data_IF_611417321350
#
_entry.id   IF_611417321350
#
_cell.length_a   1.000
_cell.length_b   1.000
_cell.length_c   1.000
_cell.angle_alpha   90.00
_cell.angle_beta   90.00
_cell.angle_gamma   90.00
#
_symmetry.space_group_name_H-M   'P 1'
#
loop_
_entity.id
_entity.type
_entity.pdbx_description
1 polymer ?
#
# COMPACT_ATOMS: atom_id res chain seq x y z
N UNK A 1 -27.65 33.68 -10.60
CA UNK A 1 -26.27 33.87 -9.73
C UNK A 1 -25.94 32.85 -9.07
N UNK A 2 -26.70 32.46 -8.00
CA UNK A 2 -26.77 31.56 -7.13
C UNK A 2 -26.65 30.25 -7.16
N UNK A 3 -27.04 29.42 -8.47
CA UNK A 3 -26.97 28.47 -8.66
C UNK A 3 -25.31 27.63 -9.77
N UNK A 4 -25.29 28.85 -10.51
CA UNK A 4 -24.09 29.04 -10.90
C UNK A 4 -22.73 28.80 -9.75
N UNK A 5 -22.84 29.09 -8.92
CA UNK A 5 -21.96 29.05 -7.70
C UNK A 5 -22.18 27.96 -7.19
N UNK A 6 -23.26 26.95 -6.54
CA UNK A 6 -22.97 25.50 -6.45
C UNK A 6 -22.74 24.52 -7.47
N UNK A 7 -23.22 25.04 -8.78
CA UNK A 7 -22.70 24.12 -9.89
C UNK A 7 -20.90 24.16 -9.90
N UNK A 8 -20.28 25.43 -9.71
CA UNK A 8 -19.16 25.05 -9.68
C UNK A 8 -18.28 24.85 -8.12
N UNK A 9 -18.88 24.92 -6.60
CA UNK A 9 -18.42 24.16 -5.65
C UNK A 9 -18.77 22.51 -5.79
N UNK A 10 -19.62 22.19 -6.68
CA UNK A 10 -20.00 20.36 -6.64
C UNK A 10 -18.35 19.87 -7.72
N UNK A 11 -18.55 20.87 -8.43
CA UNK A 11 -17.12 20.10 -9.95
C UNK A 11 -16.14 20.25 -8.91
N UNK A 12 -15.75 21.68 -8.30
CA UNK A 12 -14.74 21.35 -7.33
C UNK A 12 -14.20 19.80 -6.60
N UNK A 13 -15.55 19.52 -5.42
CA UNK A 13 -15.06 18.75 -4.65
C UNK A 13 -15.57 17.15 -5.66
N UNK A 14 -15.97 17.11 -7.06
CA UNK A 14 -16.00 16.10 -7.65
C UNK A 14 -14.69 16.13 -8.30
N UNK A 15 -13.82 16.86 -8.51
CA UNK A 15 -12.30 16.93 -9.20
C UNK A 15 -11.74 16.66 -7.66
N UNK A 16 -11.76 16.61 -6.60
CA UNK A 16 -11.01 16.41 -5.58
C UNK A 16 -11.54 14.96 -4.72
N UNK A 17 -12.03 14.58 -5.29
CA UNK A 17 -12.64 13.03 -4.67
C UNK A 17 -12.42 12.09 -6.03
N UNK A 18 -12.01 12.57 -6.94
CA UNK A 18 -11.32 11.86 -8.60
C UNK A 18 -10.10 11.70 -8.13
N UNK A 19 -9.22 12.64 -7.44
CA UNK A 19 -8.09 13.15 -7.13
C UNK A 19 -7.54 11.87 -6.12
N UNK A 20 -8.51 11.70 -4.62
CA UNK A 20 -8.19 11.20 -4.00
C UNK A 20 -8.33 9.31 -4.28
N UNK A 21 -9.67 9.02 -5.30
CA UNK A 21 -9.53 7.42 -6.08
C UNK A 21 -8.43 6.95 -6.37
N UNK A 22 -7.82 8.03 -7.37
CA UNK A 22 -6.67 7.53 -8.40
C UNK A 22 -5.55 7.61 -7.16
N UNK A 23 -5.59 8.27 -6.24
CA UNK A 23 -4.28 8.25 -5.50
C UNK A 23 -4.63 6.26 -4.69
N UNK A 24 -5.80 6.49 -4.07
CA UNK A 24 -6.08 5.31 -2.97
C UNK A 24 -5.80 4.09 -3.89
N UNK A 25 -6.32 3.96 -4.99
CA UNK A 25 -6.21 2.95 -6.29
C UNK A 25 -4.54 2.58 -6.34
N UNK A 26 -3.89 3.58 -6.61
CA UNK A 26 -2.25 3.79 -6.85
C UNK A 26 -1.51 2.77 -5.69
N UNK A 27 -2.26 3.65 -4.34
CA UNK A 27 -1.26 2.67 -3.20
C UNK A 27 -2.06 1.07 -3.24
N UNK A 28 -3.24 1.34 -3.57
CA UNK A 28 -3.57 -0.59 -3.58
C UNK A 28 -2.50 -1.47 -4.00
N UNK A 29 -2.32 -1.00 -5.80
CA UNK A 29 -1.98 -1.33 -6.36
C UNK A 29 -0.27 -2.04 -5.86
N UNK A 30 0.27 -0.68 -5.12
CA UNK A 30 1.49 -0.92 -4.42
C UNK A 30 2.14 -1.70 -3.31
N UNK A 31 0.82 -1.60 -2.92
CA UNK A 31 0.85 -2.48 -1.52
C UNK A 31 0.25 -4.18 -2.06
N UNK A 32 -0.61 -3.93 -2.77
CA UNK A 32 -0.54 -5.84 -3.61
C UNK A 32 0.63 -5.92 -4.41
N UNK A 33 1.21 -5.50 -4.78
CA UNK A 33 2.66 -5.60 -5.15
C UNK A 33 3.13 -5.91 -4.15
N UNK A 34 3.89 -5.07 -3.42
CA UNK A 34 4.58 -5.50 -2.09
C UNK A 34 4.33 -6.74 -1.59
N UNK A 35 3.22 -6.86 -0.99
CA UNK A 35 2.38 -8.58 -0.71
C UNK A 35 2.71 -9.80 -1.84
N UNK A 36 3.25 -9.41 -2.63
CA UNK A 36 3.54 -10.39 -3.55
C UNK A 36 5.00 -10.94 -3.75
N UNK A 37 5.40 -9.80 -3.06
CA UNK A 37 7.06 -9.76 -3.45
C UNK A 37 7.61 -10.28 -1.99
N UNK A 38 7.39 -9.62 -1.31
CA UNK A 38 7.37 -10.46 0.14
C UNK A 38 7.78 -11.60 0.37
N UNK A 39 7.17 -12.57 0.73
CA UNK A 39 6.86 -14.22 0.45
C UNK A 39 8.26 -14.98 0.12
N UNK A 40 8.23 -14.52 -1.07
CA UNK A 40 9.69 -14.75 -2.51
C UNK A 40 11.31 -14.59 -1.28
N UNK A 41 10.69 -13.22 -1.25
CA UNK A 41 12.37 -12.21 -0.31
C UNK A 41 12.36 -13.42 0.66
N UNK A 42 11.35 -13.63 1.59
CA UNK A 42 11.64 -14.50 3.31
C UNK A 42 12.26 -15.71 2.84
N UNK A 43 11.33 -16.31 2.03
CA UNK A 43 12.14 -17.67 1.70
C UNK A 43 13.40 -17.72 0.65
N UNK A 44 13.72 -17.28 0.23
CA UNK A 44 15.15 -16.93 -0.36
C UNK A 44 15.97 -16.35 0.84
N UNK A 45 15.34 -15.46 1.36
CA UNK A 45 16.82 -15.10 2.60
C UNK A 45 16.27 -16.40 3.74
N UNK A 46 15.47 -17.27 4.22
CA UNK A 46 15.57 -18.13 5.37
C UNK A 46 16.81 -19.80 4.13
N UNK A 47 16.58 -19.90 3.40
CA UNK A 47 17.13 -20.71 2.62
C UNK A 47 18.77 -20.04 2.83
N UNK A 48 19.16 -18.81 2.37
CA UNK A 48 20.39 -18.41 2.62
C UNK A 48 21.16 -18.44 4.43
N UNK A 49 20.20 -17.95 4.93
CA UNK A 49 20.35 -17.88 6.42
C UNK A 49 20.58 -19.17 7.15
N UNK A 50 19.91 -20.65 6.54
CA UNK A 50 20.51 -21.95 6.75
C UNK A 50 21.66 -22.32 6.47
N UNK A 51 21.75 -22.29 5.00
CA UNK A 51 23.36 -22.77 4.29
C UNK A 51 24.33 -21.76 4.98
N UNK A 52 24.32 -20.38 5.53
CA UNK A 52 25.08 -20.03 6.11
C UNK A 52 25.35 -20.18 7.95
N UNK A 53 24.57 -20.60 8.67
CA UNK A 53 24.31 -20.90 9.93
C UNK A 53 25.01 -22.53 9.84
N UNK A 54 24.57 -23.35 8.69
CA UNK A 54 25.26 -24.50 8.57
C UNK A 54 27.07 -24.50 8.31
N UNK A 55 26.80 -23.76 7.13
CA UNK A 55 28.91 -23.65 7.72
C UNK A 55 29.72 -22.65 8.41
N UNK A 56 28.88 -21.70 9.31
CA UNK A 56 29.46 -21.33 10.13
C UNK A 56 30.18 -22.28 11.10
N UNK A 57 28.79 -23.33 11.45
CA UNK A 57 28.99 -24.06 12.37
C UNK A 57 30.22 -25.25 12.18
N UNK A 58 30.16 -25.64 10.88
CA UNK A 58 31.32 -26.37 10.24
C UNK A 58 32.78 -25.99 10.37
N UNK A 59 32.63 -24.41 10.39
CA UNK A 59 34.14 -23.61 10.49
C UNK A 59 33.88 -23.92 11.58
N UNK A 60 33.30 -23.54 12.88
CA UNK A 60 33.73 -23.19 14.37
C UNK A 60 34.17 -25.10 14.67
N UNK A 61 33.52 -25.86 14.29
CA UNK A 61 34.08 -27.46 14.49
C UNK A 61 35.62 -27.26 14.50
N UNK A 62 36.00 -26.86 12.66
CA UNK A 62 37.00 -27.31 12.47
C UNK A 62 37.98 -26.16 12.70
N UNK A 63 38.00 -24.83 12.76
CA UNK A 63 39.02 -24.08 13.48
C UNK A 63 38.52 -23.31 14.78
N UNK A 64 37.64 -23.70 15.55
CA UNK A 64 37.23 -23.27 16.48
C UNK A 64 36.66 -21.72 16.60
N UNK A 65 36.40 -21.39 17.28
CA UNK A 65 35.56 -19.80 17.22
C UNK A 65 36.44 -18.98 17.59
N UNK A 66 36.26 -18.15 16.62
CA UNK A 66 37.43 -16.50 16.32
C UNK A 66 36.37 -15.49 15.91
N UNK A 67 37.58 -14.62 15.46
CA UNK A 67 36.46 -12.99 14.81
C UNK A 67 36.11 -13.43 13.71
N UNK A 68 36.58 -14.21 12.59
CA UNK A 68 36.06 -14.66 11.13
C UNK A 68 34.65 -15.20 11.64
N UNK A 69 34.60 -15.93 12.20
CA UNK A 69 32.93 -16.53 12.72
C UNK A 69 31.92 -15.60 13.38
N UNK A 70 32.34 -14.33 14.18
CA UNK A 70 31.84 -13.57 14.80
C UNK A 70 31.06 -12.59 13.99
N UNK A 71 31.58 -12.37 12.61
CA UNK A 71 31.20 -11.69 12.05
C UNK A 71 30.69 -12.30 10.65
N UNK A 72 30.61 -13.43 10.41
CA UNK A 72 29.30 -14.26 9.73
C UNK A 72 27.87 -14.35 10.61
N UNK A 73 28.25 -14.79 11.57
CA UNK A 73 27.19 -15.03 13.13
C UNK A 73 26.21 -13.29 13.05
N UNK A 74 27.33 -12.06 12.86
CA UNK A 74 26.83 -10.57 13.19
C UNK A 74 26.07 -10.73 11.98
N UNK A 75 26.04 -11.27 10.52
CA UNK A 75 25.50 -10.97 9.00
C UNK A 75 24.36 -11.82 9.10
N UNK A 76 24.67 -13.30 9.73
CA UNK A 76 22.94 -13.81 10.35
C UNK A 76 22.30 -13.04 10.53
N UNK A 77 22.96 -12.69 11.91
CA UNK A 77 21.49 -12.04 12.76
C UNK A 77 21.12 -11.23 12.21
N UNK A 78 21.50 -10.08 11.29
CA UNK A 78 21.16 -9.00 10.38
C UNK A 78 19.79 -9.74 9.25
N UNK A 79 20.34 -11.05 8.67
CA UNK A 79 19.18 -11.02 7.96
C UNK A 79 18.39 -11.37 8.37
N UNK A 80 18.21 -12.08 9.91
CA UNK A 80 17.09 -12.64 10.44
C UNK A 80 16.03 -11.68 10.80
N UNK A 81 16.87 -10.41 11.42
CA UNK A 81 16.05 -9.26 11.85
C UNK A 81 15.05 -8.81 10.51
N UNK A 82 15.74 -9.00 9.32
CA UNK A 82 15.07 -8.51 7.83
C UNK A 82 14.27 -9.22 7.86
N UNK A 83 14.04 -10.95 7.99
CA UNK A 83 12.97 -11.83 7.87
C UNK A 83 12.35 -11.08 8.58
N UNK A 84 11.95 -11.14 10.01
CA UNK A 84 11.22 -10.40 11.15
C UNK A 84 10.45 -9.27 10.72
N UNK A 85 11.21 -8.37 10.22
CA UNK A 85 10.26 -6.79 9.63
C UNK A 85 9.43 -7.17 8.94
N UNK A 86 9.76 -8.14 7.22
CA UNK A 86 9.42 -8.88 6.20
C UNK A 86 8.44 -9.67 6.50
N UNK A 87 8.26 -10.13 7.75
CA UNK A 87 7.26 -11.23 8.14
C UNK A 87 6.10 -10.33 8.82
N UNK A 88 6.48 -9.76 9.62
CA UNK A 88 5.93 -8.21 10.31
C UNK A 88 5.12 -7.32 9.18
N UNK A 89 5.27 -6.57 8.04
CA UNK A 89 4.95 -6.35 7.01
C UNK A 89 3.75 -7.26 6.20
N UNK A 90 4.04 -8.73 5.46
CA UNK A 90 2.88 -9.86 5.64
C UNK A 90 1.68 -9.59 6.32
N UNK A 91 2.28 -8.99 7.70
CA UNK A 91 1.15 -9.78 8.15
C UNK A 91 0.02 -8.10 8.65
N UNK A 92 0.69 -7.33 8.10
CA UNK A 92 0.16 -5.58 8.06
C UNK A 92 -0.27 -5.36 7.13
N UNK A 93 0.25 -5.79 5.70
CA UNK A 93 -0.05 -5.16 4.61
C UNK A 93 -1.65 -5.61 4.19
N UNK A 94 -2.47 -6.60 4.33
CA UNK A 94 -3.45 -7.12 4.15
C UNK A 94 -4.19 -5.84 5.15
N UNK A 95 -4.49 -5.84 6.14
CA UNK A 95 -5.45 -4.82 6.69
C UNK A 95 -5.06 -3.56 6.16
N UNK A 96 -4.32 -2.85 5.42
CA UNK A 96 -3.95 -1.81 5.07
C UNK A 96 -4.92 -1.89 3.75
N UNK A 97 -4.70 -2.84 3.33
CA UNK A 97 -5.24 -2.81 1.87
C UNK A 97 -7.03 -2.85 2.07
N UNK A 98 -7.36 -4.04 2.66
CA UNK A 98 -8.25 -4.01 3.46
C UNK A 98 -9.34 -1.77 3.44
N UNK A 99 -8.13 -1.67 4.52
CA UNK A 99 -8.92 -0.18 4.68
C UNK A 99 -8.27 0.78 3.63
N UNK A 100 -7.71 0.75 2.87
CA UNK A 100 -7.85 1.28 1.82
C UNK A 100 -8.55 1.10 0.37
N UNK A 101 -8.89 0.04 0.36
CA UNK A 101 -10.67 -0.37 -0.52
C UNK A 101 -11.69 -0.19 0.39
N UNK A 102 -12.20 -0.12 1.31
CA UNK A 102 -12.80 0.59 2.47
C UNK A 102 -13.17 1.75 2.13
N UNK A 103 -12.11 3.03 2.34
CA UNK A 103 -11.88 4.09 1.80
C UNK A 103 -12.47 4.23 0.11
N UNK A 104 -11.89 3.71 -0.72
CA UNK A 104 -12.09 3.74 -2.22
C UNK A 104 -13.83 3.53 -2.43
N UNK A 105 -14.30 2.78 -1.90
CA UNK A 105 -15.59 2.02 -2.02
C UNK A 105 -16.45 3.56 -1.45
N UNK A 106 -16.11 3.75 -0.13
CA UNK A 106 -16.73 5.64 0.30
C UNK A 106 -16.17 6.50 -0.57
N UNK A 107 -15.74 6.71 -0.95
CA UNK A 107 -15.15 7.47 -2.06
C UNK A 107 -15.70 7.78 -3.21
N UNK A 108 -16.15 6.41 -3.87
CA UNK A 108 -16.80 6.30 -5.08
C UNK A 108 -18.48 6.19 -4.92
N UNK A 109 -18.52 5.95 -3.66
CA UNK A 109 -20.50 6.17 -3.54
C UNK A 109 -20.66 7.89 -3.39
N UNK A 110 -19.57 8.69 -2.59
CA UNK A 110 -19.44 9.94 -2.60
C UNK A 110 -19.76 10.81 -4.25
N UNK A 111 -18.39 10.39 -5.10
CA UNK A 111 -18.11 10.71 -6.17
C UNK A 111 -19.65 10.32 -7.03
N UNK A 112 -20.42 9.37 -7.08
CA UNK A 112 -21.72 8.76 -7.44
C UNK A 112 -22.67 9.92 -7.12
N UNK A 113 -22.65 10.45 -6.18
CA UNK A 113 -23.72 11.72 -4.96
C UNK A 113 -23.51 13.01 -5.22
N UNK A 114 -22.49 12.86 -5.49
CA UNK A 114 -21.96 14.53 -6.17
C UNK A 114 -22.19 14.60 -8.17
N UNK A 115 -21.90 13.68 -8.24
CA UNK A 115 -22.36 13.56 -9.83
C UNK A 115 -23.62 13.56 -10.34
N UNK A 116 -24.42 13.58 -9.21
CA UNK A 116 -26.05 13.01 -9.59
C UNK A 116 -26.61 15.26 -9.66
N UNK A 117 -25.86 15.60 -8.09
CA UNK A 117 -26.06 16.36 -7.80
C UNK A 117 -25.54 17.76 -8.77
N UNK A 118 -24.72 17.67 -9.64
CA UNK A 118 -24.20 18.03 -10.53
C UNK A 118 -25.18 18.32 -11.91
N UNK A 119 -25.34 17.21 -12.17
CA UNK A 119 -26.52 16.75 -13.24
C UNK A 119 -27.97 17.65 -12.54
N UNK A 120 -28.13 17.76 -11.49
CA UNK A 120 -29.60 18.30 -11.36
C UNK A 120 -29.42 19.43 -11.35
N UNK A 121 -28.36 20.47 -10.70
CA UNK A 121 -27.69 21.88 -10.94
C UNK A 121 -27.67 22.57 -12.20
N UNK A 122 -26.98 21.37 -13.23
CA UNK A 122 -26.68 21.76 -14.64
C UNK A 122 -28.64 21.76 -15.35
N UNK A 123 -29.02 20.67 -15.15
CA UNK A 123 -31.17 21.01 -15.92
C UNK A 123 -31.73 22.24 -15.21
N UNK A 124 -31.39 22.29 -13.84
CA UNK A 124 -32.01 23.59 -13.53
C UNK A 124 -31.87 24.87 -13.97
N UNK A 125 -30.54 25.39 -14.16
CA UNK A 125 -30.15 26.57 -14.88
C UNK A 125 -29.96 26.34 -16.22
N UNK A 126 -30.09 25.14 -17.16
CA UNK A 126 -30.99 25.08 -18.38
C UNK A 126 -32.35 25.53 -18.77
N UNK A 127 -33.31 25.62 -17.20
CA UNK A 127 -34.76 26.00 -17.76
C UNK A 127 -34.95 27.23 -17.23
N UNK A 128 -33.94 28.08 -16.77
CA UNK A 128 -33.86 29.54 -16.19
C UNK A 128 -33.82 29.91 -17.76
N UNK A 129 -33.53 30.10 -19.11
CA UNK A 129 -33.12 30.40 -19.96
C UNK A 129 -34.42 30.30 -21.24
N UNK A 130 -35.09 29.59 -21.04
CA UNK A 130 -36.26 29.49 -22.02
C UNK A 130 -37.54 30.52 -21.44
N UNK A 131 -37.58 31.98 -21.55
CA UNK A 131 -38.51 33.13 -21.24
C UNK A 131 -38.43 33.82 -22.45
#
# INVERSE_FOLDING_TARGET
MFENFKLKSVNKKITEIEAQIVSNQKEIIRMEKKLSEIPENIESLKKILKITDERTQEYINDNGHDDFSNKIIDASLNRSAKIYYLEEDLKRIPEIIKSLKAELFDLEKEYKKEKLKEKVYSLTEGKQISV
#
